data_IF_564281907803
#
_entry.id   IF_564281907803
#
_cell.length_a   1.000
_cell.length_b   1.000
_cell.length_c   1.000
_cell.angle_alpha   90.00
_cell.angle_beta   90.00
_cell.angle_gamma   90.00
#
_symmetry.space_group_name_H-M   'P 1'
#
loop_
_entity.id
_entity.type
_entity.pdbx_description
1 polymer ?
#
# COMPACT_ATOMS: atom_id res chain seq x y z
N UNK A 1 40.21 -25.72 -42.56
CA UNK A 1 40.45 -24.23 -42.46
C UNK A 1 39.50 -23.43 -42.46
N UNK A 2 39.17 -21.90 -41.64
CA UNK A 2 38.47 -21.20 -41.34
C UNK A 2 38.59 -20.44 -39.84
N UNK A 3 39.07 -18.97 -40.76
CA UNK A 3 39.46 -17.99 -40.01
C UNK A 3 38.35 -16.85 -40.00
N UNK A 4 38.16 -16.38 -38.41
CA UNK A 4 36.79 -15.50 -38.24
C UNK A 4 37.86 -14.59 -37.10
N UNK A 5 38.08 -13.27 -37.21
CA UNK A 5 38.90 -12.54 -36.89
C UNK A 5 37.68 -11.33 -36.27
N UNK A 6 37.82 -10.77 -35.12
CA UNK A 6 37.70 -9.90 -34.26
C UNK A 6 39.13 -9.46 -32.91
N UNK A 7 39.12 -8.66 -32.20
CA UNK A 7 39.49 -7.08 -32.95
C UNK A 7 40.09 -6.42 -31.68
N UNK A 8 41.34 -5.30 -31.95
CA UNK A 8 41.95 -4.98 -31.59
C UNK A 8 42.88 -3.79 -31.82
N UNK A 9 42.51 -2.58 -31.59
CA UNK A 9 42.84 -1.28 -32.05
C UNK A 9 42.82 -0.05 -31.19
N UNK A 10 44.00 -0.11 -29.92
CA UNK A 10 44.07 0.89 -29.68
C UNK A 10 44.59 2.44 -29.89
N UNK A 11 43.40 3.50 -29.65
CA UNK A 11 43.81 4.82 -29.99
C UNK A 11 44.49 6.02 -29.06
N UNK A 12 45.38 6.51 -29.03
CA UNK A 12 46.39 7.05 -28.29
C UNK A 12 45.63 8.19 -27.32
N UNK A 13 46.55 8.35 -26.34
CA UNK A 13 46.24 10.16 -25.59
C UNK A 13 47.03 10.77 -25.92
N UNK A 14 46.70 12.20 -25.69
CA UNK A 14 47.49 13.16 -26.34
C UNK A 14 46.83 14.09 -24.86
N UNK A 15 47.89 14.49 -24.19
CA UNK A 15 48.08 15.53 -22.96
C UNK A 15 48.42 17.05 -23.90
N UNK A 16 47.59 17.89 -23.26
CA UNK A 16 47.60 19.40 -23.37
C UNK A 16 47.75 20.10 -22.40
N UNK A 17 48.95 21.09 -21.95
CA UNK A 17 48.90 21.84 -20.66
C UNK A 17 49.29 22.81 -21.12
N UNK A 18 47.94 23.79 -20.58
CA UNK A 18 48.27 25.50 -20.58
C UNK A 18 48.00 26.11 -19.61
N UNK A 19 49.31 26.72 -18.45
CA UNK A 19 48.61 27.70 -17.73
C UNK A 19 48.06 29.13 -17.87
N UNK A 20 47.75 29.85 -17.81
CA UNK A 20 47.39 31.03 -16.44
C UNK A 20 46.65 31.74 -16.35
N UNK A 21 46.16 32.77 -15.68
CA UNK A 21 46.31 32.89 -14.32
C UNK A 21 44.84 33.00 -13.17
N UNK A 22 45.04 33.29 -12.18
CA UNK A 22 43.65 33.59 -11.54
C UNK A 22 43.54 35.86 -12.11
N UNK A 23 41.75 35.84 -12.11
CA UNK A 23 41.04 36.93 -11.48
C UNK A 23 39.58 36.97 -12.02
N UNK A 24 38.88 36.12 -11.42
CA UNK A 24 37.35 36.68 -11.78
C UNK A 24 36.55 36.86 -10.83
N UNK A 25 35.96 38.03 -10.66
CA UNK A 25 35.65 38.82 -9.29
C UNK A 25 33.86 38.25 -9.73
N UNK A 26 33.72 37.07 -8.80
CA UNK A 26 32.58 36.85 -8.78
C UNK A 26 31.52 37.97 -7.72
N UNK A 27 30.08 38.32 -8.41
CA UNK A 27 29.17 39.10 -7.80
C UNK A 27 28.63 38.37 -6.74
N UNK A 28 28.07 38.81 -5.57
CA UNK A 28 27.82 37.97 -4.48
C UNK A 28 25.78 38.42 -4.91
N UNK A 29 25.23 36.87 -5.33
CA UNK A 29 24.00 37.06 -5.70
C UNK A 29 23.61 35.87 -4.83
N UNK A 30 22.84 36.59 -3.61
CA UNK A 30 22.22 35.62 -2.32
C UNK A 30 20.78 35.23 -2.57
N UNK A 31 21.06 33.77 -3.20
CA UNK A 31 20.11 33.12 -3.91
C UNK A 31 20.33 31.78 -2.79
N UNK A 32 19.46 31.67 -1.74
CA UNK A 32 18.27 30.63 -0.76
C UNK A 32 18.88 29.39 -1.75
N UNK A 33 19.15 28.25 -0.61
CA UNK A 33 19.41 26.86 -1.06
C UNK A 33 17.98 26.22 -1.50
N UNK A 34 18.12 25.69 -2.61
CA UNK A 34 16.84 24.82 -3.26
C UNK A 34 17.01 23.45 -2.17
N UNK A 35 15.71 23.69 -1.34
CA UNK A 35 15.88 22.30 -0.50
C UNK A 35 15.00 21.86 -1.19
N UNK A 36 15.88 20.15 -1.58
CA UNK A 36 14.97 18.84 -2.39
C UNK A 36 13.78 18.89 -1.51
N UNK A 37 12.51 19.53 -2.03
CA UNK A 37 11.37 19.01 -1.61
C UNK A 37 11.24 17.90 -1.84
N UNK A 38 11.58 16.92 -1.15
CA UNK A 38 10.93 15.61 -0.71
C UNK A 38 9.22 15.80 -1.10
N UNK A 39 8.32 14.98 -2.46
CA UNK A 39 7.02 15.67 -1.95
C UNK A 39 6.44 14.52 -1.13
N UNK A 40 6.13 15.02 0.29
CA UNK A 40 4.90 14.89 1.07
C UNK A 40 4.06 14.34 0.57
N UNK A 41 4.07 13.02 -0.18
CA UNK A 41 2.39 12.77 -0.38
C UNK A 41 1.38 12.79 0.89
N UNK A 42 0.58 14.28 0.40
CA UNK A 42 0.01 14.69 1.53
C UNK A 42 -1.39 13.85 1.87
N UNK A 43 -1.19 12.44 2.39
CA UNK A 43 -2.03 11.74 2.82
C UNK A 43 -2.90 12.50 3.72
N UNK A 44 -4.24 13.28 3.38
CA UNK A 44 -5.05 13.70 4.33
C UNK A 44 -5.69 13.39 5.29
N UNK A 45 -5.35 13.92 6.71
CA UNK A 45 -6.31 13.64 7.67
C UNK A 45 -7.34 12.87 7.94
N UNK A 46 -8.40 13.12 6.35
CA UNK A 46 -9.69 12.78 6.13
C UNK A 46 -9.67 11.26 5.73
N UNK A 47 -8.63 10.54 5.00
CA UNK A 47 -8.42 9.35 4.47
C UNK A 47 -7.98 8.50 5.64
N UNK A 48 -7.36 8.62 7.06
CA UNK A 48 -7.06 8.16 7.87
C UNK A 48 -8.76 7.80 8.81
N UNK A 49 -9.31 9.19 9.08
CA UNK A 49 -10.27 8.72 9.89
C UNK A 49 -11.38 8.13 9.04
N UNK A 50 -11.37 8.22 7.90
CA UNK A 50 -12.56 7.25 6.99
C UNK A 50 -11.83 6.06 6.72
N UNK A 51 -10.27 5.46 6.97
CA UNK A 51 -9.86 4.39 6.96
C UNK A 51 -10.05 3.48 8.46
N UNK A 52 -10.33 4.05 9.87
CA UNK A 52 -10.82 3.57 11.10
C UNK A 52 -12.34 3.95 10.95
N UNK A 53 -13.25 4.54 10.17
CA UNK A 53 -14.43 4.09 10.21
C UNK A 53 -14.74 2.98 9.38
N UNK A 54 -14.00 2.70 7.92
CA UNK A 54 -14.66 1.55 7.54
C UNK A 54 -14.18 0.21 8.15
N UNK A 55 -12.89 0.05 9.31
CA UNK A 55 -12.80 -0.70 9.93
C UNK A 55 -13.31 -0.76 11.03
N UNK A 56 -14.02 0.04 11.64
CA UNK A 56 -15.29 -0.13 12.51
C UNK A 56 -16.54 -0.66 11.68
N UNK A 57 -17.18 -0.04 10.80
CA UNK A 57 -18.16 -0.54 9.58
C UNK A 57 -18.08 -2.11 9.51
N UNK A 58 -17.06 -2.38 9.02
CA UNK A 58 -16.60 -3.95 8.96
C UNK A 58 -16.24 -5.25 10.32
N UNK A 59 -16.02 -4.26 11.04
CA UNK A 59 -15.92 -5.36 12.38
C UNK A 59 -17.13 -5.06 13.14
N UNK A 60 -18.07 -4.36 13.57
CA UNK A 60 -19.13 -4.00 14.24
C UNK A 60 -20.60 -3.74 13.52
N UNK A 61 -20.12 -3.27 12.26
CA UNK A 61 -21.54 -2.76 11.77
C UNK A 61 -22.01 -1.50 12.12
N UNK A 62 -23.38 -0.94 11.36
CA UNK A 62 -23.72 -0.99 9.81
C UNK A 62 -22.63 -0.51 8.99
N UNK A 63 -23.30 -1.20 7.53
CA UNK A 63 -22.68 -1.33 6.64
C UNK A 63 -22.46 0.64 6.11
N UNK A 64 -21.40 1.21 5.94
CA UNK A 64 -20.98 2.49 5.45
C UNK A 64 -20.98 2.58 4.33
N UNK A 65 -21.73 3.47 3.71
CA UNK A 65 -21.62 3.74 1.83
C UNK A 65 -20.38 4.99 1.68
N UNK A 66 -20.05 4.91 0.71
CA UNK A 66 -19.31 6.22 -0.85
C UNK A 66 -18.60 7.07 0.82
N UNK A 67 -17.82 5.67 1.47
CA UNK A 67 -16.79 6.35 2.36
C UNK A 67 -15.38 6.63 1.26
N UNK A 68 -14.76 7.56 1.28
CA UNK A 68 -13.54 8.33 0.31
C UNK A 68 -12.04 7.49 1.42
N UNK A 69 -11.42 6.56 0.26
CA UNK A 69 -10.61 5.85 1.40
C UNK A 69 -9.05 5.94 0.07
N UNK A 70 -7.87 6.38 0.07
CA UNK A 70 -6.95 6.30 -0.98
C UNK A 70 -7.29 6.67 -2.36
N UNK A 71 -8.24 8.06 -2.31
CA UNK A 71 -8.91 8.76 -3.65
C UNK A 71 -10.11 8.03 -4.24
N UNK A 72 -10.43 6.35 -3.73
CA UNK A 72 -11.62 5.74 -4.09
C UNK A 72 -12.53 6.12 -3.20
N UNK A 73 -13.91 6.10 -3.92
CA UNK A 73 -15.02 5.36 -2.89
C UNK A 73 -15.67 4.09 -2.70
N UNK A 74 -15.93 3.42 -1.71
CA UNK A 74 -16.13 2.26 -1.12
C UNK A 74 -17.56 2.35 -0.67
N UNK A 75 -18.18 0.89 -0.64
CA UNK A 75 -19.15 1.03 0.42
C UNK A 75 -18.50 -0.46 1.32
N UNK A 76 -18.24 -0.14 2.77
CA UNK A 76 -17.85 -1.47 3.45
C UNK A 76 -19.06 -2.38 4.45
N UNK A 77 -19.15 -3.31 4.19
CA UNK A 77 -19.82 -4.07 5.00
C UNK A 77 -19.31 -5.22 6.14
N UNK A 78 -20.40 -5.36 7.02
CA UNK A 78 -19.72 -6.26 7.99
C UNK A 78 -19.45 -7.21 7.35
N UNK A 79 -18.55 -7.88 8.48
CA UNK A 79 -17.77 -9.23 8.11
C UNK A 79 -19.08 -10.30 8.67
N UNK A 80 -18.80 -11.60 7.73
CA UNK A 80 -19.02 -12.73 8.61
C UNK A 80 -18.04 -13.43 9.30
N UNK A 81 -18.36 -14.30 10.50
CA UNK A 81 -17.16 -14.91 11.27
C UNK A 81 -17.42 -16.09 11.16
N UNK A 82 -16.83 -17.11 11.03
CA UNK A 82 -17.01 -18.44 10.96
C UNK A 82 -16.30 -19.36 12.29
N UNK A 83 -16.50 -19.51 13.18
CA UNK A 83 -15.65 -20.46 14.17
C UNK A 83 -15.54 -21.87 13.96
N UNK A 84 -14.18 -22.34 13.69
CA UNK A 84 -13.38 -23.52 13.05
C UNK A 84 -12.59 -24.35 14.79
N UNK A 85 -13.00 -23.79 15.21
CA UNK A 85 -12.50 -24.21 16.92
C UNK A 85 -11.12 -24.65 16.48
N UNK A 86 -10.56 -25.77 16.91
CA UNK A 86 -9.29 -25.60 16.83
C UNK A 86 -8.25 -25.36 15.34
N UNK A 87 -8.96 -25.23 14.42
CA UNK A 87 -8.69 -24.05 13.32
C UNK A 87 -8.61 -22.86 13.28
N UNK A 88 -8.90 -21.89 14.35
CA UNK A 88 -9.17 -20.38 14.19
C UNK A 88 -10.45 -20.20 13.82
N UNK A 89 -10.80 -19.12 13.64
CA UNK A 89 -11.96 -18.14 13.21
C UNK A 89 -11.67 -17.74 11.61
N UNK A 90 -12.31 -18.57 10.99
CA UNK A 90 -12.46 -17.77 9.53
C UNK A 90 -13.33 -17.00 9.46
N UNK A 91 -12.78 -15.80 8.98
CA UNK A 91 -13.52 -14.37 8.43
C UNK A 91 -13.93 -14.09 7.24
N UNK A 92 -14.89 -13.44 6.54
CA UNK A 92 -15.14 -13.45 5.17
C UNK A 92 -15.84 -11.70 5.31
N UNK A 93 -15.31 -10.91 4.16
CA UNK A 93 -15.79 -9.58 4.16
C UNK A 93 -16.19 -9.24 2.78
N UNK A 94 -16.91 -7.95 3.16
CA UNK A 94 -17.28 -7.27 1.21
C UNK A 94 -16.92 -6.01 0.98
N UNK A 95 -16.09 -5.75 0.06
CA UNK A 95 -15.55 -4.49 -0.24
C UNK A 95 -16.30 -4.16 -1.28
N UNK A 96 -16.88 -2.76 -1.51
CA UNK A 96 -17.51 -2.67 -3.01
C UNK A 96 -16.98 -0.97 -3.57
N UNK A 97 -16.06 -1.00 -4.58
CA UNK A 97 -15.64 0.19 -4.79
C UNK A 97 -17.14 0.67 -5.77
N UNK A 98 -17.49 2.39 -5.68
CA UNK A 98 -18.51 2.81 -5.42
C UNK A 98 -18.22 3.57 -7.20
N UNK A 99 -19.04 3.02 -8.05
CA UNK A 99 -18.87 4.12 -9.53
C UNK A 99 -19.99 4.46 -9.82
N UNK A 100 -19.85 6.25 -9.88
CA UNK A 100 -21.42 6.45 -10.42
C UNK A 100 -22.03 6.29 -11.88
N UNK A 101 -21.54 5.23 -12.32
CA UNK A 101 -21.79 5.40 -13.92
C UNK A 101 -21.73 4.06 -14.46
N UNK A 102 -21.90 2.68 -13.27
CA UNK A 102 -21.62 1.18 -14.04
C UNK A 102 -21.59 0.48 -12.69
N UNK A 103 -22.27 -0.47 -12.66
CA UNK A 103 -21.94 -1.38 -11.22
C UNK A 103 -20.92 -0.89 -10.52
N UNK A 104 -21.12 -1.21 -9.06
CA UNK A 104 -19.57 -0.94 -8.47
C UNK A 104 -19.06 -2.15 -8.81
N UNK A 105 -17.83 -2.21 -8.57
CA UNK A 105 -16.71 -3.25 -8.44
C UNK A 105 -16.62 -3.97 -6.93
N UNK A 106 -16.84 -5.55 -7.08
CA UNK A 106 -16.52 -5.87 -5.63
C UNK A 106 -15.66 -6.61 -5.69
N UNK A 107 -14.97 -6.85 -4.36
CA UNK A 107 -14.08 -7.20 -3.52
C UNK A 107 -14.59 -8.04 -2.30
N UNK A 108 -14.13 -9.20 -2.61
CA UNK A 108 -14.69 -10.25 -1.42
C UNK A 108 -13.08 -10.41 -1.03
N UNK A 109 -12.99 -10.58 0.51
CA UNK A 109 -11.76 -10.85 1.13
C UNK A 109 -12.03 -12.02 2.21
N UNK A 110 -11.19 -13.27 2.85
CA UNK A 110 -11.36 -14.11 3.55
C UNK A 110 -10.22 -14.19 4.11
N UNK A 111 -9.61 -14.36 5.22
CA UNK A 111 -8.79 -14.63 5.88
C UNK A 111 -9.18 -15.46 7.49
N UNK A 112 -8.26 -16.13 7.87
CA UNK A 112 -8.16 -17.39 9.18
C UNK A 112 -7.31 -16.43 10.09
N UNK A 113 -8.14 -16.15 11.42
CA UNK A 113 -7.42 -15.65 12.47
C UNK A 113 -7.26 -16.64 13.39
N UNK A 114 -6.06 -17.26 14.20
CA UNK A 114 -5.86 -18.37 15.06
C UNK A 114 -4.67 -17.76 15.91
N UNK A 115 -5.13 -17.70 16.98
CA UNK A 115 -3.66 -17.42 18.43
C UNK A 115 -3.29 -15.75 18.28
N UNK A 116 -4.19 -14.75 17.78
CA UNK A 116 -4.00 -13.49 17.80
C UNK A 116 -3.22 -13.34 16.24
N UNK A 117 -3.01 -14.66 15.63
CA UNK A 117 -1.78 -14.61 14.24
C UNK A 117 -2.95 -14.36 12.88
N UNK A 118 -2.80 -14.34 12.20
CA UNK A 118 -3.20 -14.44 10.82
C UNK A 118 -2.41 -15.49 9.77
N UNK A 119 -2.83 -16.44 9.40
CA UNK A 119 -2.54 -17.76 9.46
C UNK A 119 -2.48 -17.85 7.47
N UNK A 120 -3.91 -17.28 7.05
CA UNK A 120 -4.60 -17.43 5.57
C UNK A 120 -4.74 -16.11 5.64
N UNK A 121 -4.94 -15.55 4.08
CA UNK A 121 -5.61 -14.09 3.39
C UNK A 121 -5.30 -14.42 1.89
N UNK A 122 -6.76 -14.33 1.42
CA UNK A 122 -7.15 -14.44 0.01
C UNK A 122 -8.01 -13.49 -0.33
N UNK A 123 -8.12 -12.92 -1.43
CA UNK A 123 -8.72 -11.91 -2.80
C UNK A 123 -9.76 -12.41 -3.40
N UNK A 124 -11.03 -11.98 -3.53
CA UNK A 124 -11.56 -12.03 -5.31
C UNK A 124 -12.29 -11.29 -5.33
N UNK A 125 -11.78 -10.43 -7.11
CA UNK A 125 -12.78 -9.41 -7.13
C UNK A 125 -13.95 -9.64 -8.23
N UNK A 126 -14.28 -9.70 -8.32
CA UNK A 126 -15.90 -9.80 -9.51
C UNK A 126 -15.21 -9.72 -10.83
N UNK A 127 -14.25 -10.55 -11.01
CA UNK A 127 -13.41 -10.97 -12.69
C UNK A 127 -12.67 -11.75 -12.61
N UNK A 128 -12.09 -12.14 -11.75
CA UNK A 128 -10.91 -12.57 -11.57
C UNK A 128 -10.72 -14.16 -10.88
N UNK A 129 -11.81 -14.75 -10.29
CA UNK A 129 -11.51 -15.48 -9.38
C UNK A 129 -10.77 -15.55 -7.84
N UNK A 130 -10.55 -16.75 -7.22
CA UNK A 130 -9.68 -16.31 -5.34
C UNK A 130 -8.31 -15.92 -5.82
N UNK A 131 -7.38 -15.01 -5.67
CA UNK A 131 -6.40 -15.02 -5.69
C UNK A 131 -5.50 -14.37 -4.49
N UNK A 132 -3.95 -14.50 -4.20
CA UNK A 132 -3.27 -14.08 -3.04
C UNK A 132 -3.60 -12.88 -2.61
N UNK A 133 -3.20 -12.22 -1.31
CA UNK A 133 -2.86 -10.53 -1.31
C UNK A 133 -1.49 -10.14 -1.49
N UNK A 134 -1.22 -9.19 -1.95
CA UNK A 134 0.09 -8.89 -2.63
C UNK A 134 1.20 -8.35 -1.96
N UNK A 135 2.27 -8.68 -2.56
CA UNK A 135 4.09 -8.33 -1.49
C UNK A 135 3.44 -7.57 -0.74
N UNK A 136 3.87 -5.92 -0.92
CA UNK A 136 3.84 -5.01 0.14
C UNK A 136 3.13 -5.49 1.54
N UNK A 137 1.39 -5.69 1.20
CA UNK A 137 0.86 -5.93 1.85
C UNK A 137 1.18 -6.83 2.83
N UNK A 138 1.57 -8.04 2.28
CA UNK A 138 2.29 -9.43 3.08
C UNK A 138 3.04 -8.68 4.12
N UNK A 139 4.00 -7.74 3.97
CA UNK A 139 5.23 -7.26 4.59
C UNK A 139 4.74 -5.92 5.51
N UNK A 140 3.81 -5.57 5.29
CA UNK A 140 2.64 -5.10 6.46
C UNK A 140 1.65 -6.06 7.29
N UNK A 141 1.23 -7.12 7.15
CA UNK A 141 0.68 -7.96 7.71
C UNK A 141 1.65 -9.10 8.08
N UNK A 142 2.71 -9.14 7.88
CA UNK A 142 3.98 -10.05 8.64
C UNK A 142 4.79 -8.57 9.90
N UNK A 143 4.43 -7.72 10.09
CA UNK A 143 4.85 -6.67 10.94
C UNK A 143 4.23 -6.39 11.98
N UNK A 144 2.75 -6.68 12.10
CA UNK A 144 1.71 -6.51 12.67
C UNK A 144 1.10 -7.99 13.12
N UNK A 145 1.53 -9.00 12.96
CA UNK A 145 1.05 -10.51 13.33
C UNK A 145 1.69 -10.76 14.55
N UNK A 146 0.07 -10.85 15.01
CA UNK A 146 0.13 -11.28 16.56
C UNK A 146 0.65 -9.86 17.39
N UNK A 147 0.59 -9.07 16.94
CA UNK A 147 0.05 -7.45 17.97
C UNK A 147 -0.87 -7.15 18.21
N UNK A 148 -1.51 -6.90 18.62
CA UNK A 148 -2.96 -6.18 18.71
C UNK A 148 -2.86 -4.72 18.13
N UNK A 149 -3.62 -4.29 17.16
CA UNK A 149 -3.75 -2.63 16.75
C UNK A 149 -5.19 -1.83 17.32
N UNK A 150 -5.00 -1.65 17.94
CA UNK A 150 -5.58 -0.66 18.65
C UNK A 150 -6.07 0.56 17.73
N UNK A 151 -6.96 1.24 17.82
CA UNK A 151 -7.66 2.50 17.33
C UNK A 151 -6.68 3.77 17.00
N UNK A 152 -5.23 3.92 18.18
CA UNK A 152 -4.43 4.80 18.27
C UNK A 152 -3.26 4.81 17.20
N UNK A 153 -3.05 2.98 17.00
CA UNK A 153 -2.32 2.54 15.76
C UNK A 153 -2.88 2.09 14.77
N UNK A 154 -3.94 2.75 14.29
CA UNK A 154 -4.67 2.73 13.17
C UNK A 154 -4.00 3.87 11.93
N UNK A 155 -3.75 4.73 12.27
CA UNK A 155 -3.23 5.89 12.06
C UNK A 155 -1.43 5.55 11.14
N UNK A 156 -0.82 4.91 12.12
CA UNK A 156 -0.04 4.76 11.98
C UNK A 156 0.08 3.35 10.59
N UNK A 157 -0.81 2.91 11.03
CA UNK A 157 -1.00 1.78 9.85
C UNK A 157 -1.38 2.21 8.42
N UNK A 158 -2.56 3.10 8.78
CA UNK A 158 -2.79 3.42 7.40
C UNK A 158 -2.05 4.73 6.52
N UNK A 159 -1.08 5.15 7.53
CA UNK A 159 -0.09 5.67 6.74
C UNK A 159 1.16 4.92 5.91
N UNK A 160 1.35 3.37 6.59
CA UNK A 160 2.36 2.44 5.88
C UNK A 160 1.30 1.88 5.01
N UNK A 161 0.33 1.51 4.68
CA UNK A 161 -1.31 1.23 3.71
C UNK A 161 -0.86 2.17 2.96
N UNK A 162 -0.92 3.62 2.82
CA UNK A 162 -1.14 4.29 1.81
C UNK A 162 0.22 4.71 1.31
N UNK A 163 1.62 4.31 1.54
CA UNK A 163 2.87 3.75 1.02
C UNK A 163 2.96 3.08 -0.31
N UNK A 164 1.63 2.05 0.03
CA UNK A 164 1.74 0.56 -1.08
C UNK A 164 0.52 1.01 -2.40
N UNK A 165 -0.48 1.55 -1.84
CA UNK A 165 -1.13 2.21 -3.22
C UNK A 165 -0.61 2.69 -4.04
N UNK A 166 -0.46 2.15 -5.57
CA UNK A 166 -0.25 2.70 -6.73
C UNK A 166 -1.24 3.41 -7.41
N UNK A 167 -2.65 4.20 -7.04
CA UNK A 167 -3.45 4.37 -7.41
C UNK A 167 -4.74 3.37 -7.70
N UNK A 168 -4.30 2.12 -7.68
CA UNK A 168 -5.54 1.10 -8.25
C UNK A 168 -6.78 1.09 -7.24
N UNK A 169 -7.87 0.73 -7.30
CA UNK A 169 -8.64 0.59 -6.36
C UNK A 169 -8.85 -0.92 -5.39
N UNK A 170 -8.55 -1.30 -6.57
CA UNK A 170 -7.83 -2.79 -5.97
C UNK A 170 -6.63 -3.17 -4.54
N UNK A 171 -5.90 -2.37 -5.17
CA UNK A 171 -4.72 -2.03 -3.87
C UNK A 171 -5.75 -1.56 -2.84
N UNK A 172 -6.11 -0.51 -2.78
CA UNK A 172 -6.93 0.45 -2.01
C UNK A 172 -7.89 -0.81 -1.08
N UNK A 173 -8.69 -1.24 -1.79
CA UNK A 173 -9.58 -2.40 -1.14
C UNK A 173 -8.80 -3.59 -0.31
N UNK A 174 -7.75 -3.92 -0.81
CA UNK A 174 -7.11 -5.26 -0.31
C UNK A 174 -5.98 -4.47 1.15
N UNK A 175 -5.98 -2.91 1.09
CA UNK A 175 -5.23 -2.36 2.40
C UNK A 175 -6.42 -2.26 3.70
N UNK A 176 -7.64 -1.77 2.98
CA UNK A 176 -8.92 -1.58 3.42
C UNK A 176 -9.09 -2.81 4.70
N UNK A 177 -9.02 -3.97 3.67
CA UNK A 177 -9.18 -5.53 4.17
C UNK A 177 -8.22 -5.78 5.29
N UNK A 178 -6.66 -5.30 4.88
CA UNK A 178 -5.44 -5.64 5.56
C UNK A 178 -5.49 -5.08 7.19
N UNK A 179 -6.60 -3.85 7.11
CA UNK A 179 -6.34 -3.06 8.62
C UNK A 179 -7.60 -3.83 8.96
N UNK A 180 -8.54 -4.05 8.60
CA UNK A 180 -10.04 -5.20 9.20
C UNK A 180 -9.07 -6.29 9.83
N UNK A 181 -8.14 -7.05 9.10
CA UNK A 181 -7.49 -8.17 9.61
C UNK A 181 -6.77 -8.26 10.81
N UNK A 182 -5.94 -6.77 10.66
CA UNK A 182 -5.08 -6.53 12.12
C UNK A 182 -6.03 -6.28 13.40
N UNK A 183 -7.09 -5.79 12.78
CA UNK A 183 -7.87 -4.77 13.81
C UNK A 183 -9.06 -5.87 14.58
N UNK A 184 -9.34 -7.31 13.87
CA UNK A 184 -9.85 -8.14 13.97
C UNK A 184 -9.59 -9.06 15.59
N UNK A 185 -10.59 -8.99 16.57
CA UNK A 185 -10.25 -9.69 17.73
C UNK A 185 -11.13 -11.35 17.43
N UNK A 186 -10.56 -12.46 18.14
CA UNK A 186 -11.14 -13.61 18.23
C UNK A 186 -11.92 -13.72 19.91
N UNK A 187 -11.85 -12.88 20.31
CA UNK A 187 -12.83 -12.93 21.75
C UNK A 187 -14.32 -12.46 21.22
#
# INVERSE_FOLDING_TARGET
MNKKIITATALAATLATSTVPTTSVFAAENKIPIQRQESLVNIQPFSQNNLETAVQAALNGPEVKKIKIFEHEFNVKEIEVVDRGAAGKEVFGQISHHLSFRPDDQLYYKFTKKNDQITGFEFHIDRGGWTPIVAPLLSILATYNGIPVNPNNLTELGQQLGKVIDGSWEHAGQSIATAVSLSFNEK
#
